data_IF_410489891545
#
_entry.id   IF_410489891545
#
_cell.length_a   1.000
_cell.length_b   1.000
_cell.length_c   1.000
_cell.angle_alpha   90.00
_cell.angle_beta   90.00
_cell.angle_gamma   90.00
#
_symmetry.space_group_name_H-M   'P 1'
#
loop_
_entity.id
_entity.type
_entity.pdbx_description
1 polymer ?
#
# COMPACT_ATOMS: atom_id res chain seq x y z
N UNK A 1 -26.91 23.95 -0.77
CA UNK A 1 -25.87 23.62 -1.66
C UNK A 1 -25.41 24.52 -2.88
N UNK A 2 -24.52 25.12 -2.83
CA UNK A 2 -24.23 26.31 -4.17
C UNK A 2 -24.17 25.30 -5.23
N UNK A 3 -23.12 24.27 -5.37
CA UNK A 3 -22.80 23.76 -6.55
C UNK A 3 -23.87 22.70 -7.22
N UNK A 4 -24.80 22.36 -6.74
CA UNK A 4 -25.60 21.35 -7.22
C UNK A 4 -24.64 20.20 -6.79
N UNK A 5 -25.68 19.06 -7.48
CA UNK A 5 -25.14 17.96 -7.43
C UNK A 5 -26.16 17.00 -6.81
N UNK A 6 -25.78 15.63 -5.87
CA UNK A 6 -26.07 14.84 -4.85
C UNK A 6 -25.20 14.60 -3.67
N UNK A 7 -25.62 13.77 -2.97
CA UNK A 7 -24.95 13.39 -1.47
C UNK A 7 -24.51 12.16 -1.83
N UNK A 8 -23.09 11.71 -1.79
CA UNK A 8 -22.25 10.83 -2.15
C UNK A 8 -21.93 9.90 -1.35
N UNK A 9 -21.70 10.73 0.34
CA UNK A 9 -21.47 10.01 1.48
C UNK A 9 -21.91 10.78 2.61
N UNK A 10 -22.13 10.14 3.66
CA UNK A 10 -21.76 10.74 5.17
C UNK A 10 -21.02 10.03 5.95
N UNK A 11 -20.57 10.53 7.12
CA UNK A 11 -19.40 10.28 8.16
C UNK A 11 -19.87 10.79 9.51
N UNK A 12 -19.25 10.50 10.83
CA UNK A 12 -19.45 11.41 11.91
C UNK A 12 -18.01 11.53 11.77
N UNK A 13 -17.73 12.88 12.60
CA UNK A 13 -16.63 13.25 12.54
C UNK A 13 -16.20 13.85 14.33
N UNK A 14 -15.60 13.48 15.00
CA UNK A 14 -15.29 13.47 16.65
C UNK A 14 -14.83 15.12 16.88
N UNK A 15 -14.69 16.18 17.10
CA UNK A 15 -13.97 16.86 17.14
C UNK A 15 -14.08 17.53 18.44
N UNK A 16 -13.12 17.56 19.31
CA UNK A 16 -13.35 18.37 20.91
C UNK A 16 -12.71 20.06 20.68
N UNK A 17 -14.13 20.49 20.59
CA UNK A 17 -14.33 22.06 20.65
C UNK A 17 -13.85 22.75 21.85
N UNK A 18 -14.10 22.39 23.34
CA UNK A 18 -13.90 22.97 24.29
C UNK A 18 -15.13 22.65 25.61
N UNK A 19 -16.01 21.68 25.03
CA UNK A 19 -17.12 21.20 25.39
C UNK A 19 -17.51 19.78 25.66
N UNK A 20 -16.45 19.12 25.15
CA UNK A 20 -16.46 17.79 25.65
C UNK A 20 -16.32 17.13 23.92
N UNK A 21 -16.30 15.81 23.82
CA UNK A 21 -16.26 15.13 22.33
C UNK A 21 -17.99 15.39 21.73
N UNK A 22 -17.63 16.31 21.15
CA UNK A 22 -19.21 16.35 20.37
C UNK A 22 -19.43 15.58 18.81
N UNK A 23 -20.17 14.71 18.07
CA UNK A 23 -19.77 14.12 17.18
C UNK A 23 -20.95 15.12 16.36
N UNK A 24 -19.92 15.52 15.21
CA UNK A 24 -20.51 16.35 13.90
C UNK A 24 -21.11 15.03 12.95
N UNK A 25 -22.14 16.12 12.20
CA UNK A 25 -22.83 14.82 10.91
C UNK A 25 -22.06 15.92 9.77
N UNK A 26 -21.18 15.36 8.87
CA UNK A 26 -20.54 15.42 8.00
C UNK A 26 -21.45 14.66 6.50
N UNK A 27 -21.68 15.87 5.33
CA UNK A 27 -22.30 14.94 4.13
C UNK A 27 -21.04 15.84 2.98
N UNK A 28 -20.83 14.58 2.37
CA UNK A 28 -19.76 15.10 0.96
C UNK A 28 -21.07 14.71 -0.09
N UNK A 29 -21.04 15.95 -1.03
CA UNK A 29 -21.67 15.71 -2.18
C UNK A 29 -20.43 15.55 -3.54
N UNK A 30 -21.31 15.19 -4.57
CA UNK A 30 -20.72 14.95 -5.79
C UNK A 30 -20.21 16.06 -6.43
N UNK A 31 -20.18 17.12 -6.20
CA UNK A 31 -19.73 18.50 -6.51
C UNK A 31 -18.26 18.74 -5.81
N UNK A 32 -18.02 18.06 -4.69
CA UNK A 32 -17.43 18.20 -3.48
C UNK A 32 -17.05 19.28 -2.37
N UNK A 33 -18.63 19.68 -2.07
CA UNK A 33 -19.28 20.33 -1.10
C UNK A 33 -18.87 19.43 0.31
N UNK A 34 -18.43 19.90 1.17
CA UNK A 34 -18.51 18.95 2.92
C UNK A 34 -19.34 19.88 3.63
N UNK A 35 -20.60 19.36 3.88
CA UNK A 35 -21.29 20.30 4.66
C UNK A 35 -21.46 19.57 6.20
N UNK A 36 -21.17 20.41 7.21
CA UNK A 36 -21.24 19.51 8.57
C UNK A 36 -22.05 20.23 9.62
N UNK A 37 -22.85 19.55 10.20
CA UNK A 37 -24.30 19.88 11.18
C UNK A 37 -23.98 19.23 12.66
N UNK A 38 -24.22 20.46 13.54
CA UNK A 38 -24.26 19.67 14.77
C UNK A 38 -25.75 19.60 15.64
N UNK A 39 -25.89 18.92 16.45
CA UNK A 39 -26.88 18.92 16.79
C UNK A 39 -26.84 17.27 17.59
N UNK A 40 -28.59 17.46 18.47
CA UNK A 40 -29.08 15.91 18.64
C UNK A 40 -29.86 15.42 18.41
N UNK A 41 -30.80 15.77 17.19
CA UNK A 41 -31.51 15.42 16.80
C UNK A 41 -31.68 16.46 15.15
N UNK A 42 -32.30 15.44 14.03
CA UNK A 42 -32.19 16.15 12.87
C UNK A 42 -34.03 16.08 12.66
N UNK A 43 -34.58 15.87 13.21
CA UNK A 43 -35.96 15.96 12.76
C UNK A 43 -36.46 17.58 13.41
N UNK A 44 -35.85 18.38 13.92
CA UNK A 44 -36.04 19.63 15.34
C UNK A 44 -34.25 20.44 14.96
N UNK A 45 -35.39 21.39 13.91
CA UNK A 45 -34.54 22.84 13.54
C UNK A 45 -33.92 23.30 14.62
N UNK A 46 -34.57 23.23 15.86
CA UNK A 46 -33.63 24.34 17.18
C UNK A 46 -32.50 23.37 17.43
N UNK A 47 -32.29 22.20 17.58
CA UNK A 47 -31.36 21.58 18.17
C UNK A 47 -30.15 21.07 16.92
N UNK A 48 -30.87 20.91 15.76
CA UNK A 48 -29.51 20.69 14.76
C UNK A 48 -29.00 21.79 14.07
N UNK A 49 -28.33 22.14 14.18
CA UNK A 49 -27.66 23.28 13.45
C UNK A 49 -26.52 23.23 12.08
N UNK A 50 -26.58 24.00 11.32
CA UNK A 50 -25.97 24.00 9.82
C UNK A 50 -24.35 24.31 10.82
N UNK A 51 -23.31 23.99 10.98
CA UNK A 51 -22.00 24.69 11.32
C UNK A 51 -21.10 25.51 9.70
N UNK A 52 -21.25 24.86 9.05
CA UNK A 52 -20.54 25.30 8.01
C UNK A 52 -20.85 24.88 6.85
N UNK A 53 -20.23 24.98 5.47
CA UNK A 53 -19.87 24.38 4.51
C UNK A 53 -18.88 24.49 3.08
N UNK A 54 -18.39 23.89 2.85
CA UNK A 54 -17.06 23.73 2.83
C UNK A 54 -16.45 23.38 1.17
N UNK A 55 -15.70 24.04 0.23
CA UNK A 55 -15.29 23.23 -0.83
C UNK A 55 -14.22 23.07 -0.97
N UNK A 56 -14.23 21.46 -1.39
CA UNK A 56 -13.14 20.81 -1.62
C UNK A 56 -13.21 20.31 -2.48
N UNK A 57 -12.64 19.16 -3.28
CA UNK A 57 -12.12 18.41 -4.42
C UNK A 57 -13.46 17.07 -4.24
N UNK A 58 -14.04 16.95 -5.47
CA UNK A 58 -15.08 16.09 -5.57
C UNK A 58 -14.37 14.50 -4.99
N UNK A 59 -15.52 14.39 -3.70
CA UNK A 59 -14.71 12.62 -3.36
C UNK A 59 -14.84 11.66 -4.49
N UNK A 60 -14.17 10.71 -4.20
CA UNK A 60 -13.57 9.54 -5.31
C UNK A 60 -14.49 8.36 -4.66
N UNK A 61 -15.48 8.26 -5.61
CA UNK A 61 -16.85 6.85 -5.10
C UNK A 61 -17.75 7.29 -3.26
N UNK A 62 -18.21 6.40 -3.68
CA UNK A 62 -19.29 6.45 -2.06
C UNK A 62 -18.36 5.93 -0.87
N UNK A 63 -17.27 5.07 -0.99
CA UNK A 63 -16.71 4.85 0.52
C UNK A 63 -15.67 5.90 0.56
N UNK A 64 -16.10 7.31 0.09
CA UNK A 64 -14.70 8.46 0.20
C UNK A 64 -14.26 8.71 1.95
N UNK A 65 -15.10 8.39 2.51
CA UNK A 65 -15.06 8.62 3.97
C UNK A 65 -14.16 7.39 4.95
N UNK A 66 -13.32 7.81 5.50
CA UNK A 66 -12.99 6.46 6.85
C UNK A 66 -12.59 7.48 7.85
N UNK A 67 -12.65 6.71 9.18
CA UNK A 67 -12.46 7.37 10.62
C UNK A 67 -11.18 7.02 10.77
N UNK A 68 -9.98 8.03 10.87
CA UNK A 68 -8.76 8.11 11.27
C UNK A 68 -8.72 8.18 12.75
N UNK A 69 -8.61 7.39 13.42
CA UNK A 69 -8.23 8.16 15.45
C UNK A 69 -9.67 8.93 15.57
N UNK A 70 -9.56 9.92 15.91
CA UNK A 70 -10.22 10.92 16.23
C UNK A 70 -10.87 12.13 15.08
N UNK A 71 -10.22 11.79 13.36
CA UNK A 71 -10.10 12.24 12.43
C UNK A 71 -11.50 11.34 11.39
N UNK A 72 -11.98 12.59 10.45
CA UNK A 72 -12.21 11.88 9.28
C UNK A 72 -11.45 12.06 8.34
N UNK A 73 -10.85 11.35 7.72
CA UNK A 73 -10.28 11.02 6.00
C UNK A 73 -11.16 10.98 5.15
N UNK A 74 -11.13 12.39 4.45
CA UNK A 74 -11.87 12.21 2.91
C UNK A 74 -10.44 11.43 1.66
N UNK A 75 -11.10 10.97 0.74
CA UNK A 75 -10.79 10.60 -0.25
C UNK A 75 -11.54 11.30 -1.75
N UNK A 76 -10.41 12.74 -2.00
CA UNK A 76 -11.25 13.25 -3.54
C UNK A 76 -9.94 13.10 -4.71
N UNK A 77 -10.54 14.03 -5.50
CA UNK A 77 -9.80 14.79 -6.51
C UNK A 77 -8.25 14.88 -6.50
N UNK A 78 -8.28 15.22 -5.62
CA UNK A 78 -7.03 16.31 -4.96
C UNK A 78 -6.14 14.95 -3.96
N UNK A 79 -6.40 13.93 -3.70
CA UNK A 79 -6.09 12.59 -2.91
C UNK A 79 -7.10 12.72 -1.77
N UNK A 80 -6.12 12.39 -0.57
CA UNK A 80 -6.34 11.69 0.67
C UNK A 80 -5.98 12.51 1.65
N UNK A 81 -6.90 12.85 2.92
CA UNK A 81 -6.25 13.87 3.45
C UNK A 81 -7.61 14.41 4.88
N UNK A 82 -7.43 14.06 5.96
CA UNK A 82 -8.27 14.88 6.86
C UNK A 82 -8.62 15.92 6.98
N UNK A 83 -10.08 15.55 7.29
CA UNK A 83 -11.13 16.64 7.18
C UNK A 83 -10.26 17.77 8.18
N UNK A 84 -9.70 17.50 9.40
CA UNK A 84 -9.14 18.76 10.70
C UNK A 84 -8.09 19.66 9.32
N UNK A 85 -7.11 19.10 8.74
CA UNK A 85 -6.52 19.94 8.23
C UNK A 85 -6.93 20.55 6.98
N UNK A 86 -7.71 19.80 5.92
CA UNK A 86 -8.67 20.68 4.76
C UNK A 86 -9.10 21.38 4.79
N UNK A 87 -9.63 21.63 6.32
CA UNK A 87 -10.64 23.24 6.42
C UNK A 87 -10.65 24.01 6.36
N UNK A 88 -9.03 24.61 7.42
CA UNK A 88 -7.95 25.54 7.76
C UNK A 88 -7.44 26.11 6.33
N UNK A 89 -7.60 25.08 5.05
CA UNK A 89 -6.53 25.22 3.67
C UNK A 89 -7.50 25.73 2.38
N UNK A 90 -7.12 26.69 2.09
CA UNK A 90 -7.68 26.64 0.56
C UNK A 90 -7.45 25.66 -0.56
N UNK A 91 -8.26 25.23 -1.22
CA UNK A 91 -8.32 23.85 -2.24
C UNK A 91 -6.82 23.80 -3.11
N UNK A 92 -6.18 24.80 -2.92
CA UNK A 92 -5.22 24.28 -4.10
C UNK A 92 -3.66 24.20 -3.05
N UNK A 93 -4.00 24.33 -1.75
CA UNK A 93 -2.70 24.16 -0.38
C UNK A 93 -3.00 22.63 -0.06
N UNK A 94 -4.34 22.13 0.08
CA UNK A 94 -4.80 21.04 0.50
C UNK A 94 -4.06 19.91 0.25
N UNK A 95 -3.50 19.85 -0.89
CA UNK A 95 -2.83 18.56 -1.62
C UNK A 95 -1.38 18.51 -1.07
N UNK A 96 -0.67 19.77 -0.31
CA UNK A 96 0.40 19.91 0.47
C UNK A 96 0.56 19.01 2.13
N UNK A 97 -0.50 18.91 2.42
CA UNK A 97 -1.11 18.38 3.28
C UNK A 97 -1.97 16.91 3.45
N UNK A 98 -2.19 16.06 2.03
CA UNK A 98 -2.25 15.06 2.21
C UNK A 98 -2.05 14.19 2.86
N UNK A 99 -2.63 12.55 3.04
CA UNK A 99 -1.56 11.65 3.44
C UNK A 99 -0.65 11.08 2.25
N UNK A 100 -1.56 11.31 1.10
CA UNK A 100 -0.84 10.78 -0.56
C UNK A 100 -0.09 12.13 -0.74
N UNK A 101 1.04 12.56 -0.28
CA UNK A 101 1.18 13.61 -0.65
C UNK A 101 3.07 13.19 -1.68
N UNK A 102 3.24 12.08 -1.03
CA UNK A 102 4.31 11.51 -1.55
C UNK A 102 4.00 10.52 -2.84
N UNK A 103 2.73 10.43 -3.25
CA UNK A 103 2.39 9.66 -4.41
C UNK A 103 1.23 10.26 -5.08
N UNK A 104 1.87 11.76 -5.13
CA UNK A 104 0.71 12.81 -5.60
C UNK A 104 0.15 12.41 -7.19
N UNK A 105 1.33 12.64 -7.68
CA UNK A 105 0.85 11.55 -9.04
C UNK A 105 0.86 11.06 -9.67
N UNK A 106 1.08 9.78 -8.51
CA UNK A 106 0.13 8.10 -9.11
C UNK A 106 -1.30 8.53 -8.75
N UNK A 107 -1.41 9.27 -7.45
CA UNK A 107 -2.98 9.47 -7.37
C UNK A 107 -3.72 10.12 -8.57
N UNK A 108 -2.99 11.34 -8.89
CA UNK A 108 -3.44 12.36 -9.67
C UNK A 108 -3.73 11.65 -11.11
N UNK A 109 -2.74 10.73 -11.07
CA UNK A 109 -3.41 9.93 -12.48
C UNK A 109 -4.12 8.82 -12.41
N UNK A 110 -4.35 8.28 -11.39
CA UNK A 110 -5.28 7.01 -10.92
C UNK A 110 -6.84 8.03 -11.12
N UNK A 111 -6.39 8.75 -9.95
CA UNK A 111 -7.88 9.79 -10.60
C UNK A 111 -8.48 10.09 -11.71
N UNK A 112 -7.73 10.50 -12.72
CA UNK A 112 -8.11 10.57 -13.85
C UNK A 112 -8.39 10.08 -15.18
N UNK A 113 -8.18 8.69 -14.47
CA UNK A 113 -8.23 6.94 -15.63
C UNK A 113 -9.25 6.92 -15.37
N UNK A 114 -9.52 6.74 -13.51
CA UNK A 114 -10.14 5.77 -13.04
C UNK A 114 -11.29 6.54 -12.00
N UNK A 115 -11.65 7.88 -12.10
CA UNK A 115 -12.01 8.44 -11.18
C UNK A 115 -13.86 8.18 -10.73
N UNK A 116 -14.64 7.89 -11.82
CA UNK A 116 -15.34 6.99 -11.95
C UNK A 116 -15.98 6.28 -11.95
N UNK A 117 -15.07 5.03 -11.66
CA UNK A 117 -15.19 3.53 -11.20
C UNK A 117 -15.12 3.54 -9.83
N UNK A 118 -16.38 2.29 -9.54
CA UNK A 118 -16.81 1.88 -8.63
C UNK A 118 -15.56 0.64 -8.06
N UNK A 119 -15.31 1.27 -6.56
CA UNK A 119 -14.19 1.12 -5.92
C UNK A 119 -13.03 1.16 -4.73
N UNK A 120 -12.72 2.53 -5.02
CA UNK A 120 -12.51 3.85 -4.36
C UNK A 120 -12.57 3.43 -2.89
N UNK A 121 -11.52 3.21 -2.12
CA UNK A 121 -11.53 2.82 -0.22
C UNK A 121 -10.25 3.01 0.15
N UNK A 122 -10.69 3.46 1.31
CA UNK A 122 -9.40 3.73 2.06
C UNK A 122 -9.70 3.07 3.79
N UNK A 123 -8.66 1.80 3.93
CA UNK A 123 -8.81 1.13 5.00
C UNK A 123 -7.65 1.37 5.68
N UNK A 124 -7.37 1.28 7.35
CA UNK A 124 -6.47 1.64 8.01
C UNK A 124 -6.18 0.11 8.90
N UNK A 125 -5.18 -0.14 8.65
CA UNK A 125 -4.90 -1.58 9.12
C UNK A 125 -3.30 -1.63 10.45
N UNK A 126 -4.24 -1.39 11.66
CA UNK A 126 -3.04 -0.69 12.71
C UNK A 126 -2.36 -2.11 13.39
N UNK A 127 -2.46 -3.58 13.39
CA UNK A 127 -2.06 -4.69 13.31
C UNK A 127 -0.66 -5.01 12.74
N UNK A 128 -0.74 -4.47 11.12
CA UNK A 128 0.24 -4.48 10.42
C UNK A 128 1.14 -3.09 9.98
N UNK A 129 0.38 -2.54 10.60
CA UNK A 129 1.33 -0.80 10.13
C UNK A 129 0.86 -0.29 8.86
N UNK A 130 -0.37 -0.80 8.44
CA UNK A 130 -0.59 -0.75 6.86
C UNK A 130 -1.44 0.53 6.77
N UNK A 131 -1.48 1.69 5.70
CA UNK A 131 -2.68 1.88 5.50
C UNK A 131 -3.38 1.66 3.91
N UNK A 132 -4.14 1.13 3.42
CA UNK A 132 -4.89 0.71 2.05
C UNK A 132 -5.82 1.73 1.20
N UNK A 133 -4.84 2.21 -0.04
CA UNK A 133 -6.19 2.87 -1.01
C UNK A 133 -6.57 1.87 -1.71
N UNK A 134 -7.75 1.20 -1.71
CA UNK A 134 -8.03 0.63 -2.60
C UNK A 134 -8.33 1.28 -3.86
N UNK A 135 -7.84 1.46 -5.38
CA UNK A 135 -8.12 1.48 -6.74
C UNK A 135 -8.25 1.22 -7.96
N UNK A 136 -9.76 1.02 -8.29
CA UNK A 136 -10.31 0.48 -9.21
C UNK A 136 -9.59 0.43 -10.54
N UNK A 137 -9.26 -0.32 -11.50
CA UNK A 137 -9.02 -0.12 -12.96
C UNK A 137 -10.11 -0.43 -13.87
N UNK A 138 -10.83 -1.80 -13.34
CA UNK A 138 -11.70 -2.08 -14.33
C UNK A 138 -12.70 -2.97 -13.14
N UNK A 139 -14.15 -2.40 -13.20
CA UNK A 139 -15.09 -2.74 -12.02
C UNK A 139 -14.88 -4.46 -11.84
N UNK A 140 -15.16 -4.56 -10.98
CA UNK A 140 -15.20 -6.51 -10.49
C UNK A 140 -14.12 -7.21 -10.98
N UNK A 141 -12.84 -6.54 -11.97
CA UNK A 141 -12.11 -7.41 -13.30
C UNK A 141 -10.75 -7.17 -12.35
N UNK A 142 -10.27 -5.76 -12.33
CA UNK A 142 -8.70 -5.60 -11.63
C UNK A 142 -8.90 -4.33 -11.01
N UNK A 143 -7.75 -4.34 -9.71
CA UNK A 143 -8.11 -3.37 -9.02
C UNK A 143 -6.39 -3.18 -8.66
N UNK A 144 -5.70 -2.28 -7.70
CA UNK A 144 -4.80 -1.88 -7.57
C UNK A 144 -4.71 -1.12 -6.20
N UNK A 145 -3.90 -1.88 -5.23
CA UNK A 145 -3.68 -0.61 -4.18
C UNK A 145 -2.54 0.14 -3.80
N UNK A 146 -2.96 1.25 -3.74
CA UNK A 146 -1.46 2.35 -3.05
C UNK A 146 -1.41 1.59 -1.33
N UNK A 147 -0.24 1.40 -0.63
CA UNK A 147 -0.02 0.61 0.69
C UNK A 147 0.96 1.84 1.39
N UNK A 148 0.80 2.36 2.09
CA UNK A 148 1.45 3.04 2.91
C UNK A 148 1.97 2.49 4.28
N UNK A 149 3.18 2.63 5.11
CA UNK A 149 3.54 1.66 6.31
C UNK A 149 3.45 3.38 7.07
N UNK A 150 2.69 3.12 7.97
CA UNK A 150 1.97 3.88 8.88
C UNK A 150 3.39 4.28 9.82
N UNK A 151 4.45 3.82 10.04
CA UNK A 151 5.25 4.53 11.19
C UNK A 151 6.73 4.96 9.95
N UNK A 152 6.61 4.12 9.13
CA UNK A 152 7.79 5.38 7.88
C UNK A 152 7.36 6.17 6.64
N UNK A 153 5.90 6.02 6.74
CA UNK A 153 5.51 7.11 5.87
C UNK A 153 5.60 6.51 4.71
N UNK A 154 6.37 5.41 4.13
CA UNK A 154 7.09 4.92 2.91
C UNK A 154 5.51 4.36 2.18
N UNK A 155 5.87 4.47 0.66
CA UNK A 155 4.64 4.33 -0.20
C UNK A 155 4.78 2.73 -0.79
N UNK A 156 4.06 1.94 -1.25
CA UNK A 156 4.40 0.55 -2.53
C UNK A 156 2.87 0.87 -2.99
N UNK A 157 2.82 -0.07 -4.14
CA UNK A 157 1.83 -0.35 -4.86
C UNK A 157 1.65 -2.11 -4.93
N UNK A 158 0.68 -2.52 -4.49
CA UNK A 158 0.12 -3.83 -4.49
C UNK A 158 -0.66 -3.92 -5.25
N UNK A 159 -0.52 -5.15 -6.42
CA UNK A 159 -0.59 -5.84 -7.61
C UNK A 159 -1.18 -7.20 -7.46
N UNK A 160 -2.11 -7.76 -8.18
CA UNK A 160 -2.65 -9.23 -8.30
C UNK A 160 -3.45 -9.60 -6.81
N UNK A 161 -3.76 -8.80 -5.93
CA UNK A 161 -4.35 -8.63 -4.99
C UNK A 161 -5.89 -7.47 -5.50
N UNK A 162 -6.77 -8.41 -6.18
CA UNK A 162 -7.99 -7.82 -6.98
C UNK A 162 -9.06 -7.55 -5.89
N UNK A 163 -8.97 -6.74 -5.03
CA UNK A 163 -9.53 -6.29 -3.80
C UNK A 163 -11.21 -5.70 -4.07
N UNK A 164 -12.45 -5.35 -4.18
CA UNK A 164 -13.66 -4.89 -4.47
C UNK A 164 -13.76 -3.67 -3.34
N UNK A 165 -13.65 -4.58 -2.13
CA UNK A 165 -13.61 -3.83 -0.47
C UNK A 165 -12.63 -4.42 0.71
N UNK A 166 -12.47 -3.52 1.65
CA UNK A 166 -11.63 -3.70 2.43
C UNK A 166 -12.33 -3.67 3.91
N UNK A 167 -12.20 -4.10 4.48
CA UNK A 167 -12.51 -3.93 6.09
C UNK A 167 -11.65 -4.73 7.29
N UNK A 168 -11.27 -4.27 8.09
CA UNK A 168 -11.00 -4.85 9.54
C UNK A 168 -11.87 -5.38 10.44
N UNK A 169 -11.71 -6.53 10.84
CA UNK A 169 -12.76 -6.68 12.15
C UNK A 169 -11.66 -8.05 12.95
N UNK A 170 -12.05 -7.95 14.18
CA UNK A 170 -11.16 -8.51 15.41
C UNK A 170 -9.68 -8.48 15.06
N UNK A 171 -9.05 -7.16 14.63
CA UNK A 171 -7.66 -6.89 14.13
C UNK A 171 -7.05 -8.06 13.25
N UNK A 172 -8.26 -8.58 12.23
CA UNK A 172 -7.67 -9.01 11.14
C UNK A 172 -8.50 -8.47 9.92
N UNK A 173 -7.35 -8.11 8.67
CA UNK A 173 -7.98 -7.94 7.28
C UNK A 173 -7.87 -8.71 6.49
N UNK A 174 -9.42 -7.93 6.34
CA UNK A 174 -10.89 -8.76 5.16
C UNK A 174 -10.72 -7.98 3.50
N UNK A 175 -10.31 -8.37 2.88
CA UNK A 175 -10.66 -8.26 1.73
C UNK A 175 -12.27 -8.75 0.58
N UNK A 176 -12.92 -8.02 -0.09
CA UNK A 176 -13.72 -9.26 -0.72
C UNK A 176 -13.33 -8.90 -2.39
N UNK A 177 -12.70 -10.77 -2.53
CA UNK A 177 -12.78 -10.95 -4.52
C UNK A 177 -13.68 -10.22 -5.27
N UNK A 178 -13.08 -10.62 -6.61
CA UNK A 178 -14.12 -10.76 -7.71
C UNK A 178 -15.52 -11.94 -7.94
N UNK A 179 -15.06 -12.87 -6.86
CA UNK A 179 -16.13 -14.11 -7.19
C UNK A 179 -16.98 -14.36 -6.47
N UNK A 180 -17.04 -13.12 -5.69
CA UNK A 180 -17.50 -12.79 -4.54
C UNK A 180 -17.19 -13.65 -2.70
N UNK A 181 -16.51 -14.05 -3.24
CA UNK A 181 -15.42 -14.75 -1.64
C UNK A 181 -14.77 -13.62 -0.72
N UNK A 182 -15.06 -13.57 0.18
CA UNK A 182 -14.41 -13.16 1.40
C UNK A 182 -12.94 -13.68 1.26
N UNK A 183 -11.90 -13.24 1.64
CA UNK A 183 -10.62 -13.10 1.51
C UNK A 183 -10.12 -12.74 2.87
N UNK A 184 -9.12 -13.79 3.62
CA UNK A 184 -8.29 -12.83 5.19
C UNK A 184 -6.60 -12.44 4.09
N UNK A 185 -6.82 -11.40 4.51
CA UNK A 185 -4.89 -10.92 4.57
C UNK A 185 -4.13 -10.98 5.57
N UNK A 186 -2.71 -11.14 4.90
CA UNK A 186 -1.62 -10.85 6.10
C UNK A 186 -1.93 -11.76 7.38
N UNK A 187 -2.28 -13.38 6.89
CA UNK A 187 -1.65 -14.20 7.96
C UNK A 187 -1.04 -15.66 7.59
N UNK A 188 -1.24 -15.64 6.31
CA UNK A 188 -0.22 -17.00 5.24
C UNK A 188 0.73 -16.97 4.60
N UNK A 189 1.47 -17.45 4.37
CA UNK A 189 2.68 -17.20 3.43
C UNK A 189 2.03 -18.00 1.90
N UNK A 190 0.41 -18.31 2.04
CA UNK A 190 0.00 -19.09 1.09
C UNK A 190 -1.20 -18.26 0.12
N UNK A 191 -0.97 -18.38 -1.06
CA UNK A 191 -2.28 -17.46 -1.61
C UNK A 191 -3.19 -18.59 -2.13
N UNK A 192 -4.27 -18.54 -0.99
CA UNK A 192 -5.49 -19.14 -0.93
C UNK A 192 -5.01 -21.00 -0.82
N UNK A 193 -4.86 -21.32 -2.37
CA UNK A 193 -4.38 -22.87 -2.59
C UNK A 193 -3.51 -23.08 -3.82
N UNK A 194 -2.81 -22.24 -3.79
CA UNK A 194 -2.08 -21.70 -4.63
C UNK A 194 -0.40 -21.67 -4.24
N UNK A 195 0.68 -22.17 -5.20
CA UNK A 195 2.28 -21.18 -5.02
C UNK A 195 1.87 -20.16 -5.79
N UNK A 196 2.59 -19.05 -5.33
CA UNK A 196 2.77 -17.51 -6.03
C UNK A 196 4.27 -16.49 -5.86
N UNK A 197 4.17 -16.33 -6.94
CA UNK A 197 5.48 -15.29 -6.96
C UNK A 197 5.15 -13.69 -6.54
N UNK A 198 6.28 -13.50 -5.24
CA UNK A 198 6.48 -12.21 -5.13
C UNK A 198 7.47 -11.75 -6.20
N UNK A 199 6.99 -10.11 -6.21
CA UNK A 199 8.32 -9.13 -6.73
C UNK A 199 8.22 -8.09 -5.81
N UNK A 200 9.08 -7.31 -5.46
CA UNK A 200 9.44 -5.94 -4.77
C UNK A 200 10.37 -5.66 -5.93
N UNK A 201 9.94 -4.63 -6.02
CA UNK A 201 11.00 -3.54 -7.16
C UNK A 201 11.16 -2.13 -6.51
N UNK A 202 12.33 -1.49 -6.71
CA UNK A 202 12.53 -0.34 -6.13
C UNK A 202 12.36 0.65 -7.07
N UNK A 203 12.42 2.51 -6.65
CA UNK A 203 12.25 3.31 -7.71
C UNK A 203 13.95 3.45 -8.46
N UNK A 204 13.33 3.74 -9.44
CA UNK A 204 14.48 3.76 -10.06
C UNK A 204 15.27 5.58 -9.26
N UNK A 205 16.53 4.74 -9.12
CA UNK A 205 17.64 6.02 -8.42
C UNK A 205 18.69 6.16 -9.63
N UNK A 206 19.23 7.66 -9.55
CA UNK A 206 20.44 8.02 -9.94
C UNK A 206 21.92 7.62 -9.16
N UNK A 207 21.90 7.17 -8.26
CA UNK A 207 22.75 6.72 -7.51
C UNK A 207 24.02 8.25 -7.25
N UNK A 208 24.03 9.29 -6.99
CA UNK A 208 24.64 10.39 -7.21
C UNK A 208 25.02 10.85 -8.39
N UNK A 209 24.92 10.68 -9.85
CA UNK A 209 25.35 10.79 -10.76
C UNK A 209 24.68 10.86 -12.00
N UNK A 210 23.59 11.81 -12.69
CA UNK A 210 22.55 11.57 -13.83
C UNK A 210 23.45 11.78 -14.93
N UNK A 211 24.59 12.48 -15.31
CA UNK A 211 24.89 12.41 -16.20
C UNK A 211 26.37 11.36 -16.95
N UNK A 212 26.33 10.66 -16.26
CA UNK A 212 27.68 9.12 -16.18
C UNK A 212 26.49 8.01 -16.62
N UNK A 213 27.27 7.33 -17.48
CA UNK A 213 26.80 5.77 -17.57
C UNK A 213 27.47 5.08 -16.64
N UNK A 214 26.47 3.99 -15.97
CA UNK A 214 27.22 3.01 -14.72
C UNK A 214 27.18 1.52 -15.04
N UNK A 215 27.91 1.29 -14.60
CA UNK A 215 28.36 -0.29 -14.32
C UNK A 215 28.21 -0.71 -13.70
N UNK A 216 26.80 -1.48 -12.48
CA UNK A 216 26.17 -2.10 -12.00
C UNK A 216 27.49 -3.61 -12.24
N UNK A 217 28.00 -4.15 -11.19
CA UNK A 217 28.81 -5.18 -11.09
C UNK A 217 28.68 -6.37 -9.74
N UNK A 218 28.61 -5.86 -8.76
CA UNK A 218 27.73 -6.43 -7.44
C UNK A 218 26.74 -5.86 -6.66
N UNK A 219 25.81 -6.93 -6.37
CA UNK A 219 24.38 -6.21 -4.91
C UNK A 219 24.73 -7.10 -4.02
N UNK A 220 24.49 -6.70 -3.04
CA UNK A 220 24.09 -7.46 -1.59
C UNK A 220 23.16 -7.06 -1.32
N UNK A 221 22.61 -8.43 -1.32
CA UNK A 221 20.95 -7.77 -0.95
C UNK A 221 20.81 -8.25 0.98
N UNK A 222 20.12 -7.60 1.83
CA UNK A 222 20.26 -7.74 3.43
C UNK A 222 18.74 -8.16 3.58
N UNK A 223 18.48 -9.33 3.45
CA UNK A 223 17.11 -9.96 3.30
C UNK A 223 17.20 -11.12 4.69
N UNK A 224 16.30 -10.95 5.47
CA UNK A 224 15.65 -11.68 6.45
C UNK A 224 14.92 -12.61 6.50
N UNK A 225 14.83 -13.90 6.54
CA UNK A 225 13.82 -14.87 6.11
C UNK A 225 13.90 -16.33 7.43
N UNK A 226 12.66 -16.62 7.70
CA UNK A 226 12.58 -17.65 8.55
C UNK A 226 11.97 -19.11 7.66
N UNK A 227 11.97 -18.75 6.50
CA UNK A 227 11.95 -20.20 5.46
C UNK A 227 12.76 -20.63 4.41
N UNK A 228 12.56 -21.33 4.14
CA UNK A 228 13.72 -21.72 2.68
C UNK A 228 13.04 -21.64 1.14
N UNK A 229 13.41 -20.16 0.43
CA UNK A 229 12.94 -20.03 -0.59
C UNK A 229 14.46 -19.14 -0.99
N UNK A 230 14.28 -19.36 -2.47
CA UNK A 230 15.42 -19.29 -3.32
C UNK A 230 15.40 -17.69 -3.66
N UNK A 231 16.07 -16.54 -3.13
CA UNK A 231 15.47 -15.25 -3.11
C UNK A 231 16.09 -14.56 -4.56
N UNK A 232 15.80 -13.89 -5.31
CA UNK A 232 15.77 -14.19 -6.79
C UNK A 232 16.35 -12.51 -7.28
N UNK A 233 17.33 -12.20 -8.12
CA UNK A 233 17.84 -10.72 -7.80
C UNK A 233 18.19 -10.63 -9.07
N UNK A 234 17.99 -8.70 -9.21
CA UNK A 234 17.95 -8.29 -10.88
C UNK A 234 17.81 -6.86 -10.53
N UNK A 235 18.75 -6.52 -11.76
CA UNK A 235 18.65 -4.52 -11.42
C UNK A 235 17.85 -4.13 -13.29
N UNK A 236 17.13 -3.56 -13.06
CA UNK A 236 16.54 -2.31 -13.98
C UNK A 236 17.31 -1.61 -14.32
N UNK A 237 17.68 -1.25 -15.75
CA UNK A 237 18.29 0.49 -15.89
C UNK A 237 17.45 1.05 -16.50
N UNK A 238 17.67 2.22 -16.92
CA UNK A 238 16.85 3.25 -17.79
C UNK A 238 15.74 3.34 -17.61
N UNK A 239 14.61 3.65 -16.95
CA UNK A 239 13.17 3.42 -16.51
C UNK A 239 12.80 2.13 -17.30
N UNK A 240 13.45 1.02 -17.53
CA UNK A 240 12.84 -0.29 -18.37
C UNK A 240 12.17 -0.76 -17.45
N UNK A 241 11.15 -1.16 -18.01
CA UNK A 241 10.27 -2.82 -17.16
C UNK A 241 10.22 -3.84 -17.62
N UNK A 242 11.32 -4.75 -17.97
CA UNK A 242 11.66 -5.62 -18.93
C UNK A 242 11.11 -6.77 -18.06
N UNK A 243 10.50 -7.21 -18.44
CA UNK A 243 9.38 -8.98 -17.69
C UNK A 243 10.40 -10.34 -18.14
N UNK A 244 11.50 -10.02 -18.52
CA UNK A 244 12.21 -11.65 -19.09
C UNK A 244 13.30 -11.47 -19.10
N UNK A 245 13.96 -12.01 -17.62
CA UNK A 245 15.52 -12.08 -16.91
C UNK A 245 15.48 -13.25 -16.45
N UNK A 246 16.79 -13.67 -16.47
CA UNK A 246 17.13 -15.01 -15.81
C UNK A 246 17.68 -14.34 -14.51
N UNK A 247 17.16 -14.83 -13.25
CA UNK A 247 17.75 -13.89 -12.16
C UNK A 247 18.53 -15.00 -11.71
N UNK A 248 19.27 -13.82 -10.76
CA UNK A 248 20.65 -14.86 -9.81
C UNK A 248 20.20 -14.88 -8.41
N UNK A 249 20.34 -16.10 -8.40
CA UNK A 249 19.41 -16.94 -7.31
C UNK A 249 20.51 -16.97 -6.08
N UNK A 250 20.29 -16.57 -4.65
CA UNK A 250 20.93 -17.14 -3.86
C UNK A 250 20.46 -18.64 -3.25
N UNK A 251 21.19 -19.10 -2.57
CA UNK A 251 20.92 -20.71 -2.32
C UNK A 251 20.14 -20.58 -1.18
N UNK A 252 19.27 -21.80 -1.54
CA UNK A 252 17.94 -21.97 -0.04
C UNK A 252 18.68 -22.30 0.84
N UNK A 253 17.79 -22.51 1.93
CA UNK A 253 18.06 -23.11 2.88
C UNK A 253 17.37 -24.18 2.95
N UNK A 254 17.78 -25.46 3.41
CA UNK A 254 16.94 -26.75 3.71
C UNK A 254 15.67 -26.66 4.72
N UNK A 255 14.52 -26.86 4.47
CA UNK A 255 13.37 -26.95 5.86
C UNK A 255 14.19 -28.32 6.67
N UNK A 256 14.27 -27.78 7.80
CA UNK A 256 14.64 -28.71 9.08
C UNK A 256 13.89 -29.67 8.80
N UNK A 257 13.96 -30.80 9.44
CA UNK A 257 12.88 -32.00 9.88
C UNK A 257 12.25 -31.54 10.84
N UNK A 258 10.67 -31.80 10.90
CA UNK A 258 10.23 -31.92 12.35
C UNK A 258 9.94 -32.13 13.26
N UNK A 259 9.70 -32.41 14.39
CA UNK A 259 9.60 -32.33 15.71
C UNK A 259 8.87 -33.70 15.57
N UNK A 260 9.65 -35.20 16.23
CA UNK A 260 9.23 -36.13 16.08
C UNK A 260 8.68 -37.31 15.03
N UNK A 261 9.02 -36.30 13.48
CA UNK A 261 9.48 -36.77 12.44
C UNK A 261 10.95 -37.18 12.04
N UNK A 262 12.18 -36.73 12.87
CA UNK A 262 13.39 -36.46 12.28
C UNK A 262 14.09 -37.77 12.57
N UNK A 263 15.01 -38.27 11.83
CA UNK A 263 15.71 -39.22 11.55
C UNK A 263 17.37 -38.82 12.25
N UNK A 264 17.33 -39.40 13.71
CA UNK A 264 18.94 -38.84 14.02
C UNK A 264 19.74 -39.06 13.18
N UNK A 265 21.14 -38.19 13.26
CA UNK A 265 21.78 -38.85 12.68
C UNK A 265 21.71 -38.17 11.08
N UNK A 266 20.65 -38.17 10.64
CA UNK A 266 20.43 -37.88 8.84
C UNK A 266 20.00 -36.50 8.63
N UNK A 267 18.82 -36.29 9.42
CA UNK A 267 17.63 -34.99 9.46
C UNK A 267 18.39 -33.91 9.94
N UNK A 268 18.44 -32.80 9.05
CA UNK A 268 18.70 -31.26 9.71
C UNK A 268 17.57 -30.64 10.70
N UNK A 269 18.19 -30.03 11.50
CA UNK A 269 17.11 -29.34 12.54
C UNK A 269 16.27 -28.00 11.53
N UNK A 270 15.53 -27.72 12.17
CA UNK A 270 15.16 -26.04 11.53
C UNK A 270 15.48 -25.28 11.53
N UNK A 271 16.49 -24.39 10.82
CA UNK A 271 17.38 -23.15 11.34
C UNK A 271 15.97 -22.18 11.57
N UNK A 272 16.51 -21.63 12.47
CA UNK A 272 15.49 -20.32 12.70
C UNK A 272 15.40 -19.52 11.64
N UNK A 273 15.34 -18.14 12.02
CA UNK A 273 15.63 -16.97 11.68
C UNK A 273 16.60 -16.63 10.81
N UNK A 274 17.30 -16.56 9.57
CA UNK A 274 18.37 -15.77 8.92
C UNK A 274 18.77 -15.18 7.84
N UNK A 275 19.85 -14.15 8.23
CA UNK A 275 20.26 -13.55 7.27
C UNK A 275 20.63 -13.71 5.99
N UNK A 276 20.03 -13.53 4.73
CA UNK A 276 21.44 -13.94 2.99
C UNK A 276 21.70 -12.11 3.08
N UNK A 277 23.36 -12.43 2.48
CA UNK A 277 24.20 -11.10 3.06
C UNK A 277 25.07 -11.30 1.83
N UNK A 278 25.10 -12.22 1.06
CA UNK A 278 26.34 -12.54 0.23
C UNK A 278 26.02 -11.94 -1.51
N UNK A 279 27.34 -11.39 -1.27
CA UNK A 279 27.46 -10.97 -2.60
C UNK A 279 27.15 -11.41 -4.16
N UNK A 280 26.37 -11.09 -5.11
CA UNK A 280 25.93 -11.81 -6.21
C UNK A 280 26.84 -11.33 -7.23
N UNK A 281 27.50 -11.25 -8.19
CA UNK A 281 27.62 -10.64 -9.75
C UNK A 281 26.50 -10.22 -10.16
N UNK A 282 26.39 -9.16 -10.61
CA UNK A 282 25.51 -8.26 -11.34
C UNK A 282 26.01 -7.86 -12.66
N UNK A 283 25.58 -7.54 -14.08
CA UNK A 283 25.81 -6.90 -14.90
C UNK A 283 24.41 -6.13 -16.13
N UNK A 284 24.51 -5.08 -15.40
CA UNK A 284 23.89 -4.06 -16.24
C UNK A 284 24.39 -2.73 -16.39
N UNK A 285 23.70 -1.84 -17.17
CA UNK A 285 24.70 -0.82 -17.79
C UNK A 285 23.71 -0.06 -18.20
N UNK A 286 23.88 1.50 -17.78
CA UNK A 286 22.55 2.68 -18.04
C UNK A 286 23.18 3.93 -17.20
N UNK A 287 22.17 4.96 -16.86
CA UNK A 287 22.33 6.00 -16.20
C UNK A 287 21.69 5.71 -14.65
N UNK A 288 20.46 5.21 -14.62
CA UNK A 288 19.55 4.68 -13.53
C UNK A 288 19.64 3.42 -13.41
N UNK A 289 19.49 3.20 -12.26
CA UNK A 289 18.49 1.17 -11.57
C UNK A 289 17.65 1.70 -10.63
N UNK A 290 16.98 0.19 -10.83
CA UNK A 290 16.20 -0.06 -10.12
C UNK A 290 16.43 -1.32 -9.38
N UNK A 291 16.49 -2.23 -8.15
CA UNK A 291 16.70 -2.99 -7.70
C UNK A 291 15.12 -3.92 -8.23
N UNK A 292 15.17 -5.21 -8.07
CA UNK A 292 13.88 -5.94 -8.50
C UNK A 292 14.54 -7.36 -7.81
N UNK A 293 13.69 -7.75 -6.96
CA UNK A 293 13.54 -9.04 -5.98
C UNK A 293 12.43 -9.72 -6.30
N UNK A 294 13.08 -10.81 -6.90
CA UNK A 294 11.93 -12.31 -6.95
C UNK A 294 11.80 -13.09 -5.93
N UNK A 295 10.92 -13.77 -5.45
CA UNK A 295 10.67 -14.85 -4.39
C UNK A 295 9.58 -15.65 -4.98
N UNK A 296 9.59 -16.89 -5.53
CA UNK A 296 8.56 -17.70 -5.42
C UNK A 296 8.54 -18.76 -4.59
N UNK A 297 7.41 -18.69 -3.95
CA UNK A 297 7.25 -18.84 -2.43
C UNK A 297 6.29 -20.20 -2.99
N UNK A 298 6.73 -21.40 -2.52
CA UNK A 298 6.49 -22.46 -3.21
C UNK A 298 4.62 -23.12 -2.47
N UNK A 299 3.70 -23.70 -2.80
CA UNK A 299 2.33 -24.26 -2.29
C UNK A 299 3.06 -24.94 -0.78
N UNK A 300 3.15 -24.90 0.71
CA UNK A 300 3.33 -24.74 1.85
C UNK A 300 1.36 -25.41 2.28
N UNK A 301 1.33 -26.33 2.59
CA UNK A 301 0.02 -26.87 3.34
C UNK A 301 -0.18 -26.73 4.43
N UNK A 302 1.04 -26.12 5.47
CA UNK A 302 1.18 -26.23 6.70
C UNK A 302 0.68 -24.41 6.92
N UNK A 303 -0.39 -24.16 6.86
CA UNK A 303 -1.43 -22.80 6.33
C UNK A 303 -1.36 -22.13 7.80
N UNK A 304 -0.61 -22.24 8.81
CA UNK A 304 -0.62 -21.63 10.28
C UNK A 304 0.07 -20.51 10.30
N UNK A 305 1.35 -20.40 9.61
CA UNK A 305 2.27 -19.83 9.95
C UNK A 305 2.81 -18.70 8.96
N UNK A 306 2.95 -17.20 9.22
CA UNK A 306 3.31 -16.42 7.89
C UNK A 306 4.82 -17.31 7.67
N UNK A 307 4.96 -16.86 6.59
CA UNK A 307 6.17 -16.98 5.79
C UNK A 307 7.25 -15.63 5.75
N UNK A 308 8.01 -15.59 6.64
CA UNK A 308 8.72 -14.05 6.71
C UNK A 308 9.67 -14.12 5.58
N UNK A 309 9.93 -12.97 4.59
CA UNK A 309 10.78 -12.79 3.69
C UNK A 309 10.93 -11.09 3.30
N UNK A 310 11.73 -10.57 4.28
CA UNK A 310 11.87 -9.15 5.23
C UNK A 310 13.39 -9.07 4.21
N UNK A 311 12.99 -7.55 3.43
CA UNK A 311 13.86 -6.85 2.69
C UNK A 311 14.17 -5.97 3.60
N UNK A 312 15.80 -5.88 4.47
CA UNK A 312 15.98 -4.51 5.07
C UNK A 312 16.79 -3.61 4.88
N UNK A 313 17.77 -4.12 3.32
CA UNK A 313 18.47 -3.04 2.13
C UNK A 313 18.85 -3.91 1.26
N UNK A 314 19.49 -3.31 0.58
CA UNK A 314 20.34 -3.66 -0.43
C UNK A 314 21.69 -2.96 -0.44
N UNK A 315 23.57 -2.91 -0.27
CA UNK A 315 24.21 -2.52 -1.30
C UNK A 315 24.32 -2.49 -2.48
N UNK A 316 24.77 -2.08 -3.73
CA UNK A 316 25.23 -1.91 -5.16
C UNK A 316 26.67 -1.95 -4.96
N UNK A 317 27.35 -2.11 -5.44
CA UNK A 317 28.84 -1.90 -6.38
C UNK A 317 28.72 -1.55 -7.82
N UNK A 318 28.70 -0.32 -7.75
CA UNK A 318 28.78 0.23 -9.17
C UNK A 318 30.73 1.37 -9.58
N UNK A 319 30.34 0.80 -11.10
CA UNK A 319 31.73 1.73 -11.78
C UNK A 319 30.98 3.04 -12.43
N UNK A 320 31.52 4.10 -12.48
CA UNK A 320 30.63 5.37 -13.31
C UNK A 320 31.87 5.78 -14.70
N UNK A 321 31.30 5.69 -15.54
CA UNK A 321 31.90 5.74 -16.53
C UNK A 321 31.70 7.43 -16.60
N UNK A 322 32.96 8.10 -17.73
CA UNK A 322 33.23 9.41 -17.94
C UNK A 322 31.69 10.08 -18.69
N UNK A 323 31.70 11.10 -18.50
CA UNK A 323 30.29 11.96 -18.68
C UNK A 323 30.39 12.25 -19.91
N UNK A 324 28.43 11.63 -20.69
CA UNK A 324 28.30 12.05 -21.87
C UNK A 324 27.85 13.64 -22.33
#
# INVERSE_FOLDING_TARGET
>A
MSRGGYVTAMGTWSRDAGSGPDDYAVFATSRGQVIIYAGTDPDNAATWGLIGVFDLGAPLGRRCFRKVGSDLAIISVDGCYPLSTALSLDRGAVSRVAITKNIQRAMNDATRAYGDAFGWEVVSYPKGNMAIINVPLVENVTQHQYVMNTLTGAWCRFIGQNANCWEVMDDRLFFGGNDGVVYEADVTGADYTGAFTAIMKTSFQYYGNRGAKKRWTMVQPLVTTNYAVAVNFLIDVDFKDTTTYSYLSTQGVSNGSLWGQMIWGRDNWSRGQFTLTDWLSTAALGQNAALKIRVDVPQDIESTRPSLVQVNGFNLTLETGEFI
#
